data_IF_447631803493
#
_entry.id   IF_447631803493
#
_cell.length_a   1.000
_cell.length_b   1.000
_cell.length_c   1.000
_cell.angle_alpha   90.00
_cell.angle_beta   90.00
_cell.angle_gamma   90.00
#
_symmetry.space_group_name_H-M   'P 1'
#
loop_
_entity.id
_entity.type
_entity.pdbx_description
1 polymer ?
#
# COMPACT_ATOMS: atom_id res chain seq x y z
N UNK A 1 16.92 7.03 4.67
CA UNK A 1 16.13 5.63 4.68
C UNK A 1 14.90 6.32 4.65
N UNK A 2 13.46 7.10 5.39
CA UNK A 2 12.49 6.49 5.77
C UNK A 2 12.16 7.96 4.43
N UNK A 3 12.54 9.05 3.76
CA UNK A 3 11.97 9.39 2.47
C UNK A 3 11.92 8.40 0.99
N UNK A 4 12.97 7.75 1.21
CA UNK A 4 13.19 6.72 -0.20
C UNK A 4 11.83 5.58 -0.02
N UNK A 5 12.09 4.94 1.01
CA UNK A 5 10.61 3.94 1.66
C UNK A 5 9.37 5.06 1.50
N UNK A 6 9.39 5.63 1.75
CA UNK A 6 7.63 6.40 1.19
C UNK A 6 7.85 6.79 -0.35
N UNK A 7 9.31 6.98 -1.08
CA UNK A 7 9.01 7.14 -2.42
C UNK A 7 8.36 5.71 -3.02
N UNK A 8 9.24 4.58 -2.63
CA UNK A 8 8.99 3.42 -2.87
C UNK A 8 7.07 3.11 -2.63
N UNK A 9 6.98 3.10 -1.66
CA UNK A 9 5.41 3.28 -1.19
C UNK A 9 4.39 4.31 -1.92
N UNK A 10 4.47 5.48 -2.99
CA UNK A 10 4.44 6.38 -3.49
C UNK A 10 3.85 5.66 -4.86
N UNK A 11 4.92 5.04 -5.39
CA UNK A 11 5.19 4.65 -6.60
C UNK A 11 4.09 3.41 -6.95
N UNK A 12 4.60 2.59 -6.28
CA UNK A 12 3.67 0.74 -5.44
C UNK A 12 2.05 1.84 -5.34
N UNK A 13 1.66 3.34 -4.72
CA UNK A 13 0.49 3.10 -4.76
C UNK A 13 0.03 3.39 -6.17
N UNK A 14 0.79 4.56 -7.08
CA UNK A 14 0.54 4.97 -7.94
C UNK A 14 0.59 3.95 -9.09
N UNK A 15 0.59 2.81 -9.03
CA UNK A 15 1.27 1.78 -9.79
C UNK A 15 -0.51 1.14 -9.76
N UNK A 16 -0.63 0.81 -8.39
CA UNK A 16 -2.18 0.22 -8.11
C UNK A 16 -3.15 0.80 -9.03
N UNK A 17 -3.20 2.62 -8.55
CA UNK A 17 -4.07 3.08 -9.02
C UNK A 17 -4.28 2.77 -10.69
N UNK A 18 -2.98 2.78 -11.45
CA UNK A 18 -2.87 2.70 -12.97
C UNK A 18 -3.05 1.20 -12.94
N UNK A 19 -2.82 0.34 -12.57
CA UNK A 19 -3.09 -1.17 -12.49
C UNK A 19 -4.61 -1.14 -12.44
N UNK A 20 -5.32 -0.94 -11.57
CA UNK A 20 -7.25 -0.71 -11.55
C UNK A 20 -8.12 0.18 -13.23
N UNK A 21 -7.30 1.07 -12.87
CA UNK A 21 -8.04 1.67 -14.14
C UNK A 21 -7.92 0.96 -15.63
N UNK A 22 -5.82 1.03 -16.08
CA UNK A 22 -5.88 -0.17 -17.39
C UNK A 22 -6.90 -1.75 -17.31
N UNK A 23 -7.22 -2.37 -16.08
CA UNK A 23 -7.94 -3.64 -15.80
C UNK A 23 -8.94 -3.42 -16.01
N UNK A 24 -9.79 -2.20 -16.49
CA UNK A 24 -11.16 -2.08 -17.22
C UNK A 24 -11.03 -2.53 -18.37
N UNK A 25 -9.71 -2.37 -19.31
CA UNK A 25 -9.96 -3.26 -20.62
C UNK A 25 -9.47 -4.44 -20.61
N UNK A 26 -10.22 -5.14 -20.87
CA UNK A 26 -10.05 -6.69 -20.79
C UNK A 26 -8.90 -7.68 -21.60
N UNK A 27 -8.35 -6.84 -21.87
CA UNK A 27 -6.69 -7.23 -22.48
C UNK A 27 -5.33 -7.18 -22.12
N UNK A 28 -5.68 -6.31 -21.26
CA UNK A 28 -5.03 -5.77 -20.11
C UNK A 28 -4.28 -6.96 -19.12
N UNK A 29 -2.86 -7.36 -19.39
CA UNK A 29 -2.69 -8.15 -18.35
C UNK A 29 -1.48 -7.56 -17.46
N UNK A 30 -1.52 -6.45 -16.39
CA UNK A 30 -0.53 -6.39 -15.39
C UNK A 30 0.34 -7.50 -14.91
N UNK A 31 1.57 -7.11 -14.84
CA UNK A 31 2.89 -7.89 -14.33
C UNK A 31 2.58 -8.25 -13.47
N UNK A 32 1.93 -7.85 -12.37
CA UNK A 32 1.80 -8.59 -10.89
C UNK A 32 0.97 -9.78 -10.68
N UNK A 33 0.01 -9.83 -11.75
CA UNK A 33 -0.62 -11.44 -12.52
C UNK A 33 0.07 -12.53 -12.36
N UNK A 34 0.70 -12.63 -11.66
CA UNK A 34 1.18 -14.07 -11.54
C UNK A 34 0.44 -15.70 -12.38
N UNK A 35 -0.09 -15.29 -11.03
CA UNK A 35 -1.31 -17.20 -11.17
C UNK A 35 -2.70 -16.56 -10.49
N UNK A 36 -3.32 -17.38 -10.25
CA UNK A 36 -4.88 -17.16 -9.79
C UNK A 36 -5.28 -17.35 -8.27
N UNK A 37 -3.94 -17.44 -7.67
CA UNK A 37 -3.49 -17.02 -6.56
C UNK A 37 -2.70 -15.79 -6.60
N UNK A 38 -2.05 -15.45 -7.05
CA UNK A 38 -1.50 -14.14 -7.34
C UNK A 38 -1.88 -13.26 -8.43
N UNK A 39 -2.63 -12.33 -7.29
CA UNK A 39 -3.60 -11.19 -8.39
C UNK A 39 -3.54 -10.55 -7.97
N UNK A 40 -3.38 -8.96 -8.57
CA UNK A 40 -3.54 -7.67 -8.15
C UNK A 40 -5.02 -7.86 -8.68
N UNK A 41 -5.37 -7.79 -9.83
CA UNK A 41 -6.42 -7.30 -10.07
C UNK A 41 -7.74 -8.03 -9.82
N UNK A 42 -6.94 -9.25 -8.88
CA UNK A 42 -8.75 -9.96 -7.97
C UNK A 42 -7.94 -9.22 -6.88
N UNK A 43 -6.95 -8.26 -6.13
CA UNK A 43 -7.19 -7.58 -4.90
C UNK A 43 -7.86 -6.40 -4.84
N UNK A 44 -7.48 -5.43 -6.45
CA UNK A 44 -8.12 -4.53 -6.66
C UNK A 44 -9.70 -4.66 -7.20
N UNK A 45 -10.12 -5.46 -7.75
CA UNK A 45 -11.65 -5.59 -7.75
C UNK A 45 -12.10 -6.05 -6.91
N UNK A 46 -11.90 -5.91 -5.24
CA UNK A 46 -12.53 -7.12 -4.03
C UNK A 46 -13.36 -5.36 -3.47
N UNK A 47 -14.40 -5.58 -2.72
CA UNK A 47 -14.96 -5.02 -2.12
C UNK A 47 -14.01 -4.02 -0.88
N UNK A 48 -12.98 -4.47 -0.81
CA UNK A 48 -11.94 -3.83 0.32
C UNK A 48 -11.27 -3.04 -0.62
N UNK A 49 -10.96 -2.60 -1.75
CA UNK A 49 -10.17 -1.65 -2.54
C UNK A 49 -10.17 -0.48 -2.30
N UNK A 50 -11.34 0.15 -1.87
CA UNK A 50 -12.25 1.11 -1.58
C UNK A 50 -12.27 0.95 -0.20
N UNK A 51 -11.93 2.17 0.79
CA UNK A 51 -12.19 2.40 2.32
C UNK A 51 -12.87 3.62 2.89
N UNK A 52 -13.96 3.87 2.69
CA UNK A 52 -15.26 4.99 3.40
C UNK A 52 -14.83 5.67 1.64
N UNK A 53 -15.15 5.10 1.24
CA UNK A 53 -15.40 5.52 -0.58
C UNK A 53 -14.53 6.50 -1.06
N UNK A 54 -13.10 5.97 -0.53
CA UNK A 54 -11.78 6.47 -0.88
C UNK A 54 -10.83 5.32 -1.18
N UNK A 55 -10.41 5.40 -2.89
CA UNK A 55 -9.09 4.31 -3.02
C UNK A 55 -8.56 3.83 -2.44
N UNK A 56 -8.28 3.05 -1.25
CA UNK A 56 -6.80 2.79 -0.40
C UNK A 56 -5.31 3.28 -1.14
N UNK A 57 -5.18 2.90 -2.55
CA UNK A 57 -3.97 3.77 -3.13
C UNK A 57 -3.74 4.86 -2.82
N UNK A 58 -5.09 5.99 -2.84
CA UNK A 58 -5.36 7.39 -2.95
C UNK A 58 -4.81 7.59 -1.60
N UNK A 59 -5.46 6.44 -0.39
CA UNK A 59 -5.00 7.03 1.29
C UNK A 59 -3.09 7.24 1.22
N UNK A 60 -3.17 5.85 0.61
CA UNK A 60 -1.68 5.71 1.06
C UNK A 60 -0.55 6.37 -0.05
N UNK A 61 -1.05 6.80 -0.91
CA UNK A 61 -0.09 8.10 -2.02
C UNK A 61 -0.41 9.44 -0.99
N UNK A 62 -1.39 9.95 -0.36
CA UNK A 62 -1.67 11.23 0.69
C UNK A 62 -0.51 11.04 1.86
N UNK A 63 -0.52 9.75 2.42
CA UNK A 63 -0.04 8.81 3.65
C UNK A 63 1.69 9.66 3.27
N UNK A 64 2.22 8.67 2.18
CA UNK A 64 3.48 8.96 1.73
C UNK A 64 4.01 9.94 2.05
N UNK A 65 3.57 11.23 0.61
CA UNK A 65 3.54 12.30 0.47
C UNK A 65 3.60 13.03 1.93
N UNK A 66 3.13 13.15 2.94
CA UNK A 66 2.96 13.33 4.36
C UNK A 66 3.88 12.77 5.07
N UNK A 67 4.03 11.53 4.81
CA UNK A 67 5.63 11.20 5.90
C UNK A 67 6.76 11.36 5.15
N UNK A 68 7.10 11.60 3.88
CA UNK A 68 8.36 12.85 3.23
C UNK A 68 8.26 14.04 3.98
N UNK A 69 7.47 15.07 3.74
CA UNK A 69 7.15 16.34 4.39
C UNK A 69 7.33 16.37 5.75
N UNK A 70 6.84 15.50 6.46
CA UNK A 70 7.23 15.88 8.09
C UNK A 70 8.32 14.93 8.32
N UNK A 71 8.82 14.09 7.64
CA UNK A 71 10.69 13.32 7.75
C UNK A 71 11.33 14.83 7.61
N UNK A 72 11.15 15.50 6.88
CA UNK A 72 12.10 17.08 7.03
C UNK A 72 11.67 17.78 8.12
N UNK A 73 10.61 18.17 8.35
CA UNK A 73 9.78 19.31 9.47
C UNK A 73 10.56 18.57 10.89
N UNK A 74 9.57 17.61 11.04
CA UNK A 74 9.24 17.25 11.80
C UNK A 74 9.31 15.48 12.74
N UNK A 75 10.55 15.02 12.70
CA UNK A 75 10.86 13.14 12.36
C UNK A 75 9.85 12.83 13.67
N UNK A 76 10.15 12.73 14.55
CA UNK A 76 9.65 12.41 16.09
C UNK A 76 8.16 12.07 15.75
N UNK A 77 7.23 12.68 14.92
CA UNK A 77 5.98 12.50 14.39
C UNK A 77 5.65 11.48 13.21
N UNK A 78 6.44 11.16 12.71
CA UNK A 78 6.69 9.72 11.64
C UNK A 78 6.70 8.72 12.34
N UNK A 79 6.94 8.77 13.90
CA UNK A 79 6.68 7.25 14.16
C UNK A 79 4.94 7.55 14.66
N UNK A 80 4.74 8.36 15.55
CA UNK A 80 3.14 8.23 15.28
C UNK A 80 2.22 8.15 14.17
N UNK A 81 2.56 8.56 13.40
CA UNK A 81 1.89 8.48 11.79
C UNK A 81 2.02 7.13 12.07
N UNK A 82 3.22 6.40 11.63
CA UNK A 82 3.34 5.39 11.26
C UNK A 82 2.96 3.94 11.76
N UNK A 83 2.25 4.07 12.94
CA UNK A 83 1.53 3.33 14.21
C UNK A 83 0.32 2.74 13.46
N UNK A 84 -1.17 3.46 12.95
CA UNK A 84 -1.92 3.40 12.32
C UNK A 84 -1.82 3.21 10.87
N UNK A 85 -1.07 3.29 9.93
CA UNK A 85 -0.47 2.74 9.35
C UNK A 85 -0.29 1.61 9.03
N UNK A 86 0.71 0.91 10.07
CA UNK A 86 1.08 -0.44 10.26
C UNK A 86 0.00 -1.35 10.84
N UNK A 87 -1.36 -0.61 11.93
CA UNK A 87 -2.29 -1.31 12.48
C UNK A 87 -3.70 -1.63 10.79
N UNK A 88 -3.48 -0.57 9.97
CA UNK A 88 -4.36 -0.40 8.54
C UNK A 88 -3.64 -1.82 7.72
N UNK A 89 -2.15 -2.01 7.85
CA UNK A 89 -1.86 -3.04 6.74
C UNK A 89 -1.83 -4.36 7.65
N UNK A 90 -2.12 -4.62 8.16
CA UNK A 90 -2.10 -5.61 9.37
C UNK A 90 -3.60 -6.10 8.86
N UNK A 91 -4.70 -5.32 9.19
CA UNK A 91 -5.85 -5.31 8.58
C UNK A 91 -6.35 -5.51 7.17
N UNK A 92 -5.66 -4.71 6.24
CA UNK A 92 -5.89 -5.46 4.62
C UNK A 92 -5.07 -6.76 4.44
N UNK A 93 -3.69 -7.28 4.97
CA UNK A 93 -3.22 -8.32 5.04
C UNK A 93 -4.12 -9.92 5.20
N UNK A 94 -4.43 -9.74 6.76
CA UNK A 94 -5.61 -10.14 7.26
C UNK A 94 -6.74 -10.53 6.05
N UNK A 95 -7.26 -9.61 5.31
CA UNK A 95 -8.45 -9.59 4.78
C UNK A 95 -7.70 -10.36 3.14
N UNK A 96 -6.55 -9.81 3.18
CA UNK A 96 -6.04 -10.30 1.24
C UNK A 96 -5.91 -11.85 1.47
N UNK A 97 -5.24 -12.55 3.04
CA UNK A 97 -5.05 -13.70 3.25
C UNK A 97 -6.33 -14.81 3.49
N UNK A 98 -6.89 -14.37 4.62
CA UNK A 98 -7.55 -15.03 4.77
C UNK A 98 -9.25 -14.90 4.48
N UNK A 99 -9.87 -13.79 4.30
CA UNK A 99 -10.57 -13.70 3.16
C UNK A 99 -10.99 -14.10 1.47
N UNK A 100 -9.79 -13.54 1.00
CA UNK A 100 -10.01 -13.19 -0.58
C UNK A 100 -9.08 -14.76 -0.79
N UNK A 101 -7.98 -15.22 0.08
CA UNK A 101 -7.46 -16.00 0.01
C UNK A 101 -6.36 -15.84 -1.53
N UNK A 102 -6.07 -14.64 -1.64
CA UNK A 102 -5.09 -13.91 -2.71
C UNK A 102 -3.97 -13.07 -2.04
N UNK A 103 -2.94 -13.53 -2.73
CA UNK A 103 -1.49 -12.65 -2.76
C UNK A 103 -1.06 -12.16 -3.77
N UNK A 104 -1.92 -10.83 -3.08
CA UNK A 104 -1.45 -9.55 -3.99
C UNK A 104 0.06 -8.76 -3.89
N UNK A 105 1.35 -9.10 -4.77
CA UNK A 105 2.22 -8.32 -4.42
C UNK A 105 2.41 -7.55 -3.89
N UNK A 106 2.06 -6.38 -5.13
CA UNK A 106 1.99 -5.00 -4.62
C UNK A 106 1.69 -4.16 -3.36
N UNK A 107 0.38 -5.03 -2.90
CA UNK A 107 -0.15 -4.99 -1.38
C UNK A 107 0.73 -5.36 -0.85
N UNK A 108 1.45 -6.58 -1.07
CA UNK A 108 2.22 -7.34 0.53
C UNK A 108 3.44 -6.43 0.81
N UNK A 109 4.00 -5.80 -0.90
CA UNK A 109 5.35 -4.82 -0.68
C UNK A 109 5.19 -3.40 0.14
N UNK A 110 3.82 -3.20 -0.01
CA UNK A 110 3.51 -1.85 0.68
C UNK A 110 3.18 -2.27 2.09
N UNK A 111 2.93 -3.44 2.94
CA UNK A 111 2.70 -3.55 4.07
C UNK A 111 4.20 -3.96 4.27
N UNK A 112 5.24 -4.48 3.76
CA UNK A 112 6.49 -4.42 4.28
C UNK A 112 7.07 -2.95 4.02
N UNK A 113 6.61 -1.80 3.44
CA UNK A 113 7.19 -0.99 3.11
C UNK A 113 6.55 -0.11 4.48
N UNK A 114 5.17 -0.25 5.12
CA UNK A 114 5.21 0.62 6.08
C UNK A 114 5.77 -0.48 7.80
N UNK A 115 5.87 -1.73 7.84
CA UNK A 115 6.87 -2.10 9.03
C UNK A 115 8.48 -1.53 8.68
N UNK A 116 8.48 -1.73 7.69
CA UNK A 116 10.03 -0.80 7.57
C UNK A 116 9.98 0.87 8.04
N UNK A 117 9.01 1.41 7.63
CA UNK A 117 8.99 2.72 7.99
C UNK A 117 8.65 2.92 9.99
N UNK A 118 7.81 1.83 10.42
CA UNK A 118 7.37 1.78 11.55
C UNK A 118 9.19 1.64 12.32
N UNK A 119 9.83 0.78 11.70
CA UNK A 119 11.29 0.03 12.41
C UNK A 119 12.20 1.26 12.38
N UNK A 120 12.77 2.24 11.10
CA UNK A 120 12.74 2.86 10.58
C UNK A 120 13.02 4.63 11.99
N UNK A 121 11.51 4.77 11.85
CA UNK A 121 10.74 5.74 12.87
C UNK A 121 11.03 5.52 14.27
N UNK A 122 11.32 4.40 14.56
CA UNK A 122 11.57 3.87 16.09
C UNK A 122 13.22 4.30 16.32
N UNK A 123 13.89 4.40 15.46
CA UNK A 123 15.15 4.26 15.69
C UNK A 123 15.56 6.03 15.54
N UNK A 124 14.62 6.69 15.12
CA UNK A 124 15.00 8.37 14.85
C UNK A 124 14.24 9.68 16.06
#
# INVERSE_FOLDING_TARGET
>A
MIPELSLLGLLLSVYALYVKERSKDKKYRPLCDISRNISCTKAFSSRYYNRFLVPNPVIGGIYYTAIIALSFTYPWFVFYASIPALLFSVYLAYVSYAKQKNFCLVCSSIYLINILLFISSFNS
#
